data_IF_255477100715
#
_entry.id   IF_255477100715
#
_cell.length_a   1.000
_cell.length_b   1.000
_cell.length_c   1.000
_cell.angle_alpha   90.00
_cell.angle_beta   90.00
_cell.angle_gamma   90.00
#
_symmetry.space_group_name_H-M   'P 1'
#
loop_
_entity.id
_entity.type
_entity.pdbx_description
1 polymer ?
#
# COMPACT_ATOMS: atom_id res chain seq x y z
N UNK A 1 0.29 3.67 40.82
CA UNK A 1 0.06 3.15 39.38
C UNK A 1 1.06 3.25 38.48
N UNK A 2 1.78 2.24 37.94
CA UNK A 2 3.10 2.25 37.08
C UNK A 2 1.91 3.06 35.69
N UNK A 3 2.94 3.45 34.84
CA UNK A 3 2.18 4.22 33.31
C UNK A 3 3.15 3.28 32.58
N UNK A 4 2.33 2.52 31.94
CA UNK A 4 3.25 1.71 30.73
C UNK A 4 3.14 1.81 29.27
N UNK A 5 3.62 1.91 28.53
CA UNK A 5 3.30 1.86 27.06
C UNK A 5 2.61 1.30 26.27
N UNK A 6 1.42 1.77 26.16
CA UNK A 6 0.51 0.42 24.77
C UNK A 6 1.35 0.23 23.71
N UNK A 7 0.36 -0.10 22.93
CA UNK A 7 -0.03 -0.72 21.37
C UNK A 7 0.86 0.44 20.76
N UNK A 8 1.59 0.70 19.86
CA UNK A 8 2.11 1.72 18.91
C UNK A 8 2.44 0.81 17.79
N UNK A 9 2.50 2.25 17.01
CA UNK A 9 3.02 2.24 15.09
C UNK A 9 3.51 3.37 15.04
N UNK A 10 4.25 3.68 14.12
CA UNK A 10 4.54 4.78 13.36
C UNK A 10 4.52 4.59 11.42
N UNK A 11 4.40 5.60 11.05
CA UNK A 11 4.83 5.40 9.53
C UNK A 11 4.86 6.68 8.92
N UNK A 12 4.80 6.57 7.26
CA UNK A 12 4.91 7.96 6.68
C UNK A 12 3.34 8.03 5.93
N UNK A 13 2.84 8.80 6.12
CA UNK A 13 1.59 9.26 5.83
C UNK A 13 1.63 9.90 4.13
N UNK A 14 0.56 9.77 3.53
CA UNK A 14 0.62 10.94 2.25
C UNK A 14 1.55 11.00 0.95
N UNK A 15 2.43 9.77 1.17
CA UNK A 15 3.39 9.17 -0.28
C UNK A 15 2.53 9.30 -1.43
N UNK A 16 2.34 10.72 -2.03
CA UNK A 16 1.98 11.19 -3.37
C UNK A 16 2.47 10.05 -4.34
N UNK A 17 2.23 9.51 -5.48
CA UNK A 17 3.15 9.02 -6.60
C UNK A 17 1.78 9.08 -7.80
N UNK A 18 2.38 8.85 -8.93
CA UNK A 18 1.98 9.30 -9.98
C UNK A 18 2.90 8.19 -11.03
N UNK A 19 1.51 7.15 -11.33
CA UNK A 19 3.04 6.56 -12.68
C UNK A 19 1.90 6.30 -13.87
N UNK A 20 2.93 6.62 -15.06
CA UNK A 20 2.43 6.16 -16.16
C UNK A 20 2.81 5.49 -16.71
N UNK A 21 2.02 4.39 -17.89
CA UNK A 21 2.14 3.26 -18.31
C UNK A 21 2.66 3.91 -19.97
N UNK A 22 3.59 3.54 -20.40
CA UNK A 22 3.95 4.21 -21.69
C UNK A 22 4.34 3.34 -22.49
N UNK A 23 3.75 1.88 -22.37
CA UNK A 23 3.97 0.67 -22.92
C UNK A 23 3.08 0.15 -24.55
N UNK A 24 2.41 1.43 -24.53
CA UNK A 24 1.81 1.23 -26.25
C UNK A 24 1.31 2.80 -26.55
N UNK A 25 0.66 2.67 -27.67
CA UNK A 25 0.77 3.88 -28.79
C UNK A 25 -0.47 4.68 -27.49
N UNK A 26 -1.59 4.12 -26.36
CA UNK A 26 -2.43 4.59 -25.48
C UNK A 26 -1.76 4.67 -24.32
N UNK A 27 -0.82 5.63 -23.30
CA UNK A 27 -0.85 5.66 -22.39
C UNK A 27 -1.88 5.46 -21.18
N UNK A 28 -1.28 4.77 -20.30
CA UNK A 28 -2.16 4.40 -18.90
C UNK A 28 -1.59 5.57 -17.81
N UNK A 29 -2.38 6.07 -16.63
CA UNK A 29 -2.31 6.48 -15.59
C UNK A 29 -2.67 5.94 -14.35
N UNK A 30 -1.94 5.95 -13.28
CA UNK A 30 -2.12 5.51 -12.03
C UNK A 30 -1.79 6.77 -11.13
N UNK A 31 -2.89 7.24 -10.01
CA UNK A 31 -2.53 8.39 -9.31
C UNK A 31 -2.74 7.97 -8.02
N UNK A 32 -1.93 7.72 -6.87
CA UNK A 32 -2.27 7.32 -5.62
C UNK A 32 -1.61 8.07 -4.61
N UNK A 33 -2.24 7.54 -3.25
CA UNK A 33 -1.37 8.56 -2.36
C UNK A 33 -1.41 7.51 -1.40
N UNK A 34 -0.48 6.92 -0.64
CA UNK A 34 0.10 6.03 -0.03
C UNK A 34 0.49 6.05 1.61
N UNK A 35 -0.28 5.60 2.33
CA UNK A 35 -0.03 6.05 3.56
C UNK A 35 0.17 4.35 4.28
N UNK A 36 1.71 4.25 5.00
CA UNK A 36 2.33 3.39 5.25
C UNK A 36 2.13 3.65 7.21
N UNK A 37 1.75 2.60 8.01
CA UNK A 37 1.73 2.07 9.36
C UNK A 37 2.41 1.04 9.60
N UNK A 38 3.46 0.54 10.66
CA UNK A 38 4.57 -0.08 10.68
C UNK A 38 4.48 -0.42 12.15
N UNK A 39 4.17 -1.57 12.58
CA UNK A 39 4.22 -2.06 13.97
C UNK A 39 5.29 -3.42 14.68
N UNK A 40 5.92 -3.03 15.61
CA UNK A 40 6.64 -3.67 15.57
C UNK A 40 7.60 -3.39 17.53
N UNK A 41 8.38 -3.70 18.04
CA UNK A 41 9.37 -3.67 19.16
C UNK A 41 10.26 -2.21 18.99
N UNK A 42 9.03 -1.29 19.09
CA UNK A 42 9.23 0.24 19.18
C UNK A 42 9.66 1.00 20.31
N UNK A 43 9.68 0.35 21.59
CA UNK A 43 9.29 1.02 23.05
C UNK A 43 10.91 1.85 23.31
N UNK A 44 11.68 1.19 22.75
CA UNK A 44 13.43 1.86 22.80
C UNK A 44 13.30 3.05 22.79
N UNK A 45 12.63 3.39 21.10
CA UNK A 45 13.12 4.59 20.74
C UNK A 45 11.85 5.83 21.41
N UNK A 46 11.03 5.21 22.11
CA UNK A 46 10.31 6.01 23.36
C UNK A 46 10.81 6.19 24.00
N UNK A 47 11.49 5.38 24.74
CA UNK A 47 12.10 5.22 26.46
C UNK A 47 13.50 5.76 26.36
N UNK A 48 13.89 5.73 25.57
CA UNK A 48 15.27 6.12 25.80
C UNK A 48 16.39 6.97 24.57
N UNK A 49 15.23 6.90 23.26
CA UNK A 49 15.69 7.46 21.94
C UNK A 49 16.64 6.55 21.11
N UNK A 50 16.31 5.20 21.13
CA UNK A 50 17.15 4.36 20.72
C UNK A 50 16.28 3.95 18.93
N UNK A 51 16.87 4.61 18.30
CA UNK A 51 16.52 3.80 16.69
C UNK A 51 16.42 2.80 16.08
N UNK A 52 17.28 1.64 16.90
CA UNK A 52 17.85 0.45 16.06
C UNK A 52 16.88 -0.24 15.25
N UNK A 53 16.01 -0.07 16.07
CA UNK A 53 14.72 -0.67 15.36
C UNK A 53 13.77 -0.17 14.36
N UNK A 54 14.10 1.24 14.19
CA UNK A 54 13.23 1.96 13.48
C UNK A 54 13.29 2.04 12.01
N UNK A 55 13.03 1.50 11.37
CA UNK A 55 12.73 2.13 9.55
C UNK A 55 12.51 3.37 9.41
N UNK A 56 13.47 4.09 8.94
CA UNK A 56 13.61 5.65 8.65
C UNK A 56 12.13 5.80 7.83
N UNK A 57 11.41 7.09 7.61
CA UNK A 57 9.85 6.91 6.83
C UNK A 57 10.23 7.80 6.06
N UNK A 58 11.64 7.74 5.54
CA UNK A 58 12.07 8.71 3.99
C UNK A 58 11.92 7.02 3.17
N UNK A 59 13.06 5.82 4.26
CA UNK A 59 13.11 4.67 3.27
C UNK A 59 11.76 4.18 2.83
N UNK A 60 10.52 3.92 3.62
CA UNK A 60 9.38 3.67 3.85
C UNK A 60 8.65 4.34 2.82
N UNK A 61 8.79 5.58 2.17
CA UNK A 61 8.55 6.55 1.39
C UNK A 61 8.69 6.17 0.05
N UNK A 62 10.39 5.67 -0.05
CA UNK A 62 11.22 5.76 -1.40
C UNK A 62 10.92 3.77 -1.43
N UNK A 63 10.65 3.56 -0.22
CA UNK A 63 10.04 1.50 -0.46
C UNK A 63 8.89 2.02 -1.79
N UNK A 64 7.84 2.33 -1.42
CA UNK A 64 6.93 2.50 -2.18
C UNK A 64 7.20 3.26 -3.41
N UNK A 65 8.11 3.89 -3.74
CA UNK A 65 7.82 4.40 -5.33
C UNK A 65 8.87 3.66 -6.08
N UNK A 66 9.67 2.65 -5.29
CA UNK A 66 10.69 1.42 -5.46
C UNK A 66 9.70 0.40 -6.43
N UNK A 67 8.71 -0.11 -5.74
CA UNK A 67 7.71 -0.97 -5.96
C UNK A 67 6.89 -0.53 -6.79
N UNK A 68 6.67 0.74 -6.99
CA UNK A 68 5.55 1.35 -7.95
C UNK A 68 6.16 1.17 -9.36
N UNK A 69 8.13 1.73 -9.34
CA UNK A 69 8.36 1.25 -10.70
C UNK A 69 8.60 -0.21 -10.97
N UNK A 70 9.50 -1.07 -10.47
CA UNK A 70 9.62 -2.36 -10.78
C UNK A 70 8.60 -3.70 -10.41
N UNK A 71 7.32 -2.92 -9.61
CA UNK A 71 6.29 -4.18 -9.96
C UNK A 71 5.09 -3.92 -10.19
N UNK A 72 4.86 -2.42 -10.82
CA UNK A 72 4.15 -1.76 -11.04
C UNK A 72 2.74 -1.63 -10.27
N UNK A 73 1.26 -1.26 -10.46
CA UNK A 73 0.09 -0.82 -10.11
C UNK A 73 -0.71 -1.56 -10.76
N UNK A 74 -1.27 -2.96 -10.44
CA UNK A 74 -2.36 -3.68 -10.90
C UNK A 74 -3.34 -3.30 -10.60
N UNK A 75 -3.75 -3.54 -8.98
CA UNK A 75 -4.32 -3.38 -8.41
C UNK A 75 -4.02 -2.58 -6.86
N UNK A 76 -5.00 -1.74 -6.43
CA UNK A 76 -4.71 -0.69 -5.26
C UNK A 76 -4.98 -1.84 -4.42
N UNK A 77 -5.22 -2.84 -3.76
CA UNK A 77 -5.44 -3.99 -2.84
C UNK A 77 -4.34 -5.02 -3.46
N UNK A 78 -3.78 -5.44 -4.71
CA UNK A 78 -2.51 -6.06 -4.69
C UNK A 78 -1.24 -5.52 -4.38
N UNK A 79 -1.36 -4.31 -4.84
CA UNK A 79 0.01 -3.43 -4.81
C UNK A 79 -0.09 -2.97 -3.20
N UNK A 80 -1.02 -2.78 -2.42
CA UNK A 80 -1.09 -2.64 -0.39
C UNK A 80 -0.37 -3.83 0.08
N UNK A 81 -0.97 -5.07 -0.79
CA UNK A 81 -0.88 -6.41 -0.02
C UNK A 81 0.69 -6.51 -0.42
N UNK A 82 1.54 -6.54 -1.26
CA UNK A 82 2.75 -6.50 -1.99
C UNK A 82 3.69 -5.78 -1.21
N UNK A 83 3.34 -4.56 -1.12
CA UNK A 83 4.18 -3.80 -0.09
C UNK A 83 4.29 -3.94 1.65
N UNK A 84 3.01 -4.18 2.02
CA UNK A 84 2.66 -4.62 3.73
C UNK A 84 3.86 -6.19 3.96
N UNK A 85 3.50 -7.23 2.72
CA UNK A 85 4.50 -8.44 2.93
C UNK A 85 5.71 -8.03 2.90
N UNK A 86 6.40 -7.59 1.90
CA UNK A 86 7.50 -6.89 2.15
C UNK A 86 7.84 -6.05 3.09
N UNK A 87 7.06 -5.19 3.58
CA UNK A 87 7.50 -4.77 5.37
C UNK A 87 7.67 -5.82 6.23
N UNK A 88 6.75 -6.88 6.36
CA UNK A 88 6.58 -7.67 7.19
C UNK A 88 7.76 -8.95 7.26
N UNK A 89 8.17 -8.78 5.97
CA UNK A 89 9.03 -10.49 5.66
C UNK A 89 10.67 -9.71 5.59
N UNK A 90 10.71 -8.98 4.83
CA UNK A 90 11.94 -8.68 4.71
C UNK A 90 12.73 -6.98 5.36
N UNK A 91 11.58 -6.47 6.58
CA UNK A 91 12.30 -5.64 7.09
C UNK A 91 12.26 -6.39 8.88
N UNK A 92 13.61 -6.48 9.13
CA UNK A 92 13.67 -7.58 10.11
C UNK A 92 12.76 -7.12 11.86
N UNK A 93 12.75 -5.99 11.98
CA UNK A 93 12.21 -5.36 13.49
C UNK A 93 10.85 -4.79 13.42
N UNK A 94 10.26 -5.13 12.19
CA UNK A 94 8.50 -5.29 11.53
C UNK A 94 7.54 -6.36 12.07
N UNK A 95 6.55 -6.54 12.73
CA UNK A 95 5.89 -7.14 13.08
C UNK A 95 4.59 -7.42 12.69
N UNK A 96 4.22 -6.14 12.02
CA UNK A 96 2.35 -5.66 11.53
C UNK A 96 3.03 -4.42 10.77
N UNK A 97 2.24 -4.91 9.24
CA UNK A 97 2.29 -3.20 8.40
C UNK A 97 0.87 -2.80 7.95
N UNK A 98 0.43 -1.86 8.00
CA UNK A 98 -0.72 -1.70 7.54
C UNK A 98 -0.65 -0.37 6.27
N UNK A 99 -0.84 -0.63 5.35
CA UNK A 99 -0.49 0.16 4.08
C UNK A 99 -2.38 0.59 3.59
N UNK A 100 -2.40 1.97 3.92
CA UNK A 100 -3.90 3.05 3.54
C UNK A 100 -3.45 3.51 1.83
N UNK A 101 -4.04 3.18 0.73
CA UNK A 101 -4.36 3.64 -0.22
C UNK A 101 -5.65 4.54 -0.82
N UNK A 102 -5.48 5.75 -1.34
CA UNK A 102 -6.40 6.60 -2.19
C UNK A 102 -5.47 6.39 -3.88
N UNK A 103 -7.18 6.13 -4.31
CA UNK A 103 -6.46 5.93 -6.23
C UNK A 103 -7.21 7.02 -6.69
N UNK A 104 -6.88 7.67 -6.97
CA UNK A 104 -7.17 9.18 -8.09
C UNK A 104 -8.24 8.73 -9.87
N UNK A 105 -9.47 9.14 -9.45
CA UNK A 105 -10.02 8.99 -11.01
C UNK A 105 -9.46 10.09 -12.04
N UNK A 106 -9.44 9.62 -13.20
CA UNK A 106 -9.26 10.12 -14.21
C UNK A 106 -9.50 9.95 -15.67
N UNK A 107 -10.16 10.78 -16.25
CA UNK A 107 -11.02 10.46 -17.58
C UNK A 107 -10.23 10.92 -18.64
N UNK A 108 -10.02 10.70 -19.94
CA UNK A 108 -9.28 10.63 -21.17
C UNK A 108 -10.02 12.31 -21.35
N UNK A 109 -9.06 13.18 -21.67
CA UNK A 109 -9.57 14.50 -22.84
C UNK A 109 -10.21 14.09 -23.76
N UNK A 110 -11.89 14.70 -24.38
CA UNK A 110 -11.83 14.60 -25.86
C UNK A 110 -11.15 15.65 -26.06
N UNK A 111 -10.61 15.16 -27.88
CA UNK A 111 -9.72 16.25 -28.72
C UNK A 111 -10.78 16.14 -30.05
N UNK A 112 -11.06 16.44 -30.94
CA UNK A 112 -11.75 16.86 -32.10
C UNK A 112 -12.84 15.65 -31.88
N UNK A 113 -13.65 15.48 -30.74
CA UNK A 113 -14.23 14.46 -30.67
C UNK A 113 -14.19 13.13 -30.56
N UNK A 114 -12.73 12.71 -30.08
CA UNK A 114 -12.23 11.63 -30.05
C UNK A 114 -11.29 11.33 -28.87
N UNK A 115 -11.06 10.25 -27.63
CA UNK A 115 -10.66 10.15 -26.43
C UNK A 115 -8.65 10.41 -26.66
N UNK A 116 -8.24 11.14 -26.36
CA UNK A 116 -6.82 11.47 -26.37
C UNK A 116 -6.08 10.68 -25.46
N UNK A 117 -5.22 9.78 -26.14
CA UNK A 117 -3.90 8.95 -25.97
C UNK A 117 -3.26 9.43 -24.61
N UNK A 118 -2.88 10.61 -24.62
CA UNK A 118 -2.01 10.85 -23.43
C UNK A 118 -2.38 12.16 -22.71
N UNK A 119 -3.94 12.82 -22.57
CA UNK A 119 -4.02 13.64 -22.28
C UNK A 119 -5.20 13.12 -20.98
N UNK A 120 -5.50 13.85 -20.28
CA UNK A 120 -6.12 13.02 -19.22
C UNK A 120 -6.75 14.44 -18.29
N UNK A 121 -7.81 14.32 -17.77
CA UNK A 121 -8.75 15.03 -16.85
C UNK A 121 -9.21 14.40 -15.51
N UNK A 122 -8.86 15.19 -14.88
CA UNK A 122 -9.51 14.86 -13.47
C UNK A 122 -10.77 14.28 -12.93
N UNK A 123 -11.50 13.43 -12.65
CA UNK A 123 -12.61 12.88 -12.86
C UNK A 123 -13.31 13.55 -11.44
N UNK A 124 -13.78 14.59 -11.15
CA UNK A 124 -14.75 14.58 -10.23
C UNK A 124 -14.06 14.37 -8.05
N UNK A 125 -14.61 14.16 -7.71
CA UNK A 125 -13.98 13.98 -6.43
C UNK A 125 -13.93 12.49 -6.22
N UNK A 126 -14.11 11.43 -6.91
CA UNK A 126 -14.40 10.04 -6.88
C UNK A 126 -13.04 9.68 -6.66
N UNK A 127 -12.41 8.62 -4.66
CA UNK A 127 -11.83 8.43 -4.41
C UNK A 127 -11.90 7.02 -4.30
N UNK A 128 -11.39 6.19 -4.62
CA UNK A 128 -11.29 4.23 -4.01
C UNK A 128 -10.23 4.60 -3.26
N UNK A 129 -10.69 3.90 -2.29
CA UNK A 129 -9.67 3.06 -0.85
C UNK A 129 -9.51 2.17 -0.99
N UNK A 130 -8.45 1.67 -0.34
CA UNK A 130 -7.97 0.39 -0.28
C UNK A 130 -7.02 0.33 1.50
N UNK A 131 -7.48 -0.49 2.55
CA UNK A 131 -6.67 -0.38 3.10
C UNK A 131 -6.41 -2.31 3.52
N UNK A 132 -4.70 -2.47 3.44
CA UNK A 132 -4.51 -3.79 3.93
C UNK A 132 -3.28 -3.42 4.81
N UNK A 133 -3.79 -4.63 6.00
CA UNK A 133 -3.12 -5.19 6.82
C UNK A 133 -2.28 -6.81 7.18
N UNK A 134 -1.28 -6.81 7.31
CA UNK A 134 -0.80 -8.00 7.49
C UNK A 134 0.28 -7.87 8.83
N UNK A 135 0.01 -9.18 9.70
CA UNK A 135 0.39 -9.37 10.95
C UNK A 135 1.86 -10.41 10.61
N UNK A 136 2.41 -10.38 11.61
CA UNK A 136 4.19 -11.44 12.01
C UNK A 136 3.54 -12.78 11.52
N UNK A 137 2.14 -13.31 11.29
CA UNK A 137 2.27 -14.78 11.22
C UNK A 137 1.89 -14.70 9.23
N UNK A 138 1.81 -13.65 8.70
CA UNK A 138 1.32 -13.63 7.35
C UNK A 138 -0.08 -13.38 6.98
N UNK A 139 -0.95 -13.70 8.46
CA UNK A 139 -2.58 -13.15 7.87
C UNK A 139 -2.66 -11.71 7.35
N UNK A 140 -4.00 -11.35 6.46
CA UNK A 140 -4.25 -10.59 5.86
C UNK A 140 -5.56 -10.26 6.01
N UNK A 141 -6.28 -8.97 6.20
CA UNK A 141 -7.46 -8.29 5.77
C UNK A 141 -7.04 -7.05 4.94
N UNK A 142 -7.82 -7.38 3.96
CA UNK A 142 -8.33 -6.06 3.26
C UNK A 142 -9.17 -5.37 3.19
N UNK A 143 -9.66 -4.41 3.52
CA UNK A 143 -10.49 -3.62 3.62
C UNK A 143 -10.90 -2.70 1.49
N UNK A 144 -11.72 -2.84 1.33
CA UNK A 144 -11.96 -1.28 0.10
C UNK A 144 -13.10 -0.90 0.44
N UNK A 145 -13.16 0.52 -0.34
CA UNK A 145 -13.92 0.78 -0.57
C UNK A 145 -14.44 1.78 -1.83
N UNK A 146 -15.22 1.20 -2.60
CA UNK A 146 -15.42 1.98 -3.54
C UNK A 146 -16.51 3.50 -3.15
N UNK A 147 -16.54 4.64 -4.09
CA UNK A 147 -17.52 5.58 -3.79
C UNK A 147 -19.28 5.36 -4.25
N UNK A 148 -19.47 4.35 -4.61
CA UNK A 148 -20.53 4.07 -5.01
C UNK A 148 -21.00 2.80 -4.64
N UNK A 149 -20.27 2.70 -3.54
CA UNK A 149 -20.81 1.54 -2.26
C UNK A 149 -21.05 1.83 -1.13
N UNK A 150 -21.76 2.34 -0.83
CA UNK A 150 -21.65 2.73 1.08
C UNK A 150 -21.25 1.40 2.37
N UNK A 151 -20.90 0.56 1.57
CA UNK A 151 -20.87 -0.48 2.44
C UNK A 151 -19.10 -0.86 2.22
N UNK A 152 -18.77 -0.91 3.79
CA UNK A 152 -17.76 -1.44 3.81
C UNK A 152 -17.38 -3.06 3.50
N UNK A 153 -17.06 -3.72 2.78
CA UNK A 153 -16.97 -5.08 2.39
C UNK A 153 -15.54 -5.38 3.00
N UNK A 154 -15.49 -6.29 4.20
CA UNK A 154 -14.58 -6.89 4.63
C UNK A 154 -14.32 -8.39 4.19
N UNK A 155 -13.31 -8.41 3.65
CA UNK A 155 -13.09 -10.04 3.49
C UNK A 155 -11.96 -10.31 3.77
N UNK A 156 -11.62 -11.36 5.00
CA UNK A 156 -11.18 -12.36 5.06
C UNK A 156 -10.91 -13.28 4.04
N UNK A 157 -9.59 -13.63 3.59
CA UNK A 157 -9.16 -14.65 2.49
C UNK A 157 -8.70 -15.60 3.58
N UNK A 158 -8.81 -16.66 3.73
CA UNK A 158 -7.75 -17.21 4.22
C UNK A 158 -6.93 -18.45 3.77
N UNK A 159 -5.92 -18.65 4.17
CA UNK A 159 -4.55 -18.80 3.45
C UNK A 159 -4.75 -19.91 2.74
N UNK A 160 -4.76 -19.71 1.28
CA UNK A 160 -4.30 -21.17 0.82
C UNK A 160 -2.48 -21.37 0.70
N UNK A 161 -2.43 -22.67 0.87
CA UNK A 161 -1.36 -23.15 1.09
C UNK A 161 -0.72 -22.96 -0.41
N UNK A 162 0.47 -22.28 -0.49
CA UNK A 162 1.35 -22.70 -1.88
C UNK A 162 1.34 -24.25 -1.71
N UNK A 163 1.36 -24.98 -2.44
CA UNK A 163 1.89 -26.18 -2.95
C UNK A 163 3.27 -25.87 -3.49
N UNK A 164 4.34 -26.21 -2.66
CA UNK A 164 5.79 -25.86 -2.89
C UNK A 164 6.30 -27.51 -3.77
N UNK A 165 6.50 -26.96 -4.97
CA UNK A 165 6.71 -27.90 -6.22
C UNK A 165 8.32 -28.39 -6.36
N UNK A 166 8.84 -28.43 -5.00
CA UNK A 166 10.21 -29.00 -4.62
C UNK A 166 10.28 -30.13 -3.35
N UNK A 167 9.26 -31.19 -3.28
CA UNK A 167 9.54 -32.44 -2.18
C UNK A 167 9.09 -33.70 -2.97
N UNK A 168 9.30 -33.67 -4.03
CA UNK A 168 9.68 -34.91 -4.64
C UNK A 168 10.42 -34.70 -5.60
N UNK A 169 11.57 -35.31 -5.43
CA UNK A 169 12.64 -36.12 -5.73
C UNK A 169 13.61 -36.70 -4.83
#
# INVERSE_FOLDING_TARGET
>A
MAIILGDNQYGKAESRLVRIYRDSARHEIRDLNVTTALRGPFEQAHLVGDQSNVLPTDTQKNTVFAFAKSKGIDSIESFGLELARHFVQDVGPVEGARIEIEEYAWERAIVDGAAHDHTWLRKGQEIRTAAVTVDASGEHVIGVRHPQVHRLGVRRIPRRRLHDPCRDS
#
